data_IF_960015722219
#
_entry.id   IF_960015722219
#
_cell.length_a   1.000
_cell.length_b   1.000
_cell.length_c   1.000
_cell.angle_alpha   90.00
_cell.angle_beta   90.00
_cell.angle_gamma   90.00
#
_symmetry.space_group_name_H-M   'P 1'
#
loop_
_entity.id
_entity.type
_entity.pdbx_description
1 polymer ?
#
# COMPACT_ATOMS: atom_id res chain seq x y z
N UNK A 1 12.09 -15.59 20.98
CA UNK A 1 10.95 -16.19 21.06
C UNK A 1 10.20 -17.06 20.22
N UNK A 2 10.41 -18.38 19.99
CA UNK A 2 9.68 -19.26 19.23
C UNK A 2 8.91 -18.80 18.52
N UNK A 3 8.91 -18.91 16.72
CA UNK A 3 7.77 -18.15 16.18
C UNK A 3 6.62 -18.71 15.98
N UNK A 4 5.38 -18.46 15.91
CA UNK A 4 4.17 -19.66 16.31
C UNK A 4 3.98 -20.41 15.47
N UNK A 5 3.90 -21.68 16.00
CA UNK A 5 3.75 -22.72 15.36
C UNK A 5 2.67 -22.74 14.62
N UNK A 6 3.01 -22.38 12.92
CA UNK A 6 1.71 -22.19 12.20
C UNK A 6 2.33 -22.68 10.99
N UNK A 7 1.22 -23.77 10.32
CA UNK A 7 1.81 -24.95 9.28
C UNK A 7 1.12 -23.95 8.12
N UNK A 8 2.62 -23.74 7.29
CA UNK A 8 2.83 -23.18 5.75
C UNK A 8 1.39 -23.71 4.80
N UNK A 9 0.51 -22.36 4.81
CA UNK A 9 -0.67 -22.56 4.10
C UNK A 9 -0.29 -23.37 2.58
N UNK A 10 -1.90 -24.48 2.63
CA UNK A 10 -1.39 -24.94 1.02
C UNK A 10 -1.63 -23.91 -0.03
N UNK A 11 -1.84 -23.29 -0.17
CA UNK A 11 -2.40 -21.48 -1.42
C UNK A 11 -0.98 -21.33 -1.39
N UNK A 12 -0.26 -20.88 -0.52
CA UNK A 12 1.59 -20.46 -0.19
C UNK A 12 1.83 -21.39 -1.43
N UNK A 13 2.17 -22.71 -0.51
CA UNK A 13 2.55 -24.02 -1.46
C UNK A 13 2.81 -23.88 -3.06
N UNK A 14 1.41 -24.00 -3.46
CA UNK A 14 0.81 -23.99 -4.88
C UNK A 14 1.36 -22.41 -5.52
N UNK A 15 1.25 -21.60 -4.75
CA UNK A 15 2.18 -20.11 -5.37
C UNK A 15 2.98 -20.30 -5.74
N UNK A 16 4.19 -20.68 -4.57
CA UNK A 16 5.81 -20.47 -4.94
C UNK A 16 6.00 -21.81 -5.59
N UNK A 17 5.32 -23.07 -5.95
CA UNK A 17 5.63 -23.66 -7.16
C UNK A 17 5.18 -23.67 -8.53
N UNK A 18 4.14 -22.57 -8.48
CA UNK A 18 3.85 -22.01 -9.72
C UNK A 18 4.32 -20.85 -10.13
N UNK A 19 4.96 -20.13 -9.26
CA UNK A 19 5.70 -18.97 -9.52
C UNK A 19 7.52 -20.02 -10.14
N UNK A 20 7.94 -20.62 -9.52
CA UNK A 20 9.19 -21.70 -9.99
C UNK A 20 8.84 -22.22 -11.74
N UNK A 21 7.73 -22.68 -11.37
CA UNK A 21 7.15 -23.73 -13.07
C UNK A 21 7.26 -22.60 -13.96
N UNK A 22 6.89 -20.86 -13.75
CA UNK A 22 6.83 -20.38 -14.55
C UNK A 22 8.27 -19.36 -15.06
N UNK A 23 9.37 -20.21 -14.21
CA UNK A 23 11.23 -19.12 -14.62
C UNK A 23 11.09 -18.11 -13.23
N UNK A 24 10.35 -18.08 -12.24
CA UNK A 24 10.86 -17.21 -10.86
C UNK A 24 10.40 -15.72 -11.68
N UNK A 25 9.22 -15.50 -12.35
CA UNK A 25 9.11 -14.19 -13.06
C UNK A 25 8.88 -12.82 -11.64
N UNK A 26 9.91 -11.94 -12.50
CA UNK A 26 9.34 -10.73 -11.26
C UNK A 26 8.03 -9.80 -11.26
N UNK A 27 7.78 -9.72 -10.02
CA UNK A 27 6.40 -8.91 -10.08
C UNK A 27 6.58 -7.07 -10.95
N UNK A 28 5.35 -7.82 -11.63
CA UNK A 28 5.04 -6.37 -12.50
C UNK A 28 4.97 -4.96 -11.90
N UNK A 29 5.59 -4.35 -13.00
CA UNK A 29 5.91 -2.70 -12.64
C UNK A 29 4.65 -2.12 -12.35
N UNK A 30 4.23 -1.18 -11.75
CA UNK A 30 2.95 -0.63 -11.72
C UNK A 30 3.24 1.06 -12.84
N UNK A 31 2.31 1.08 -13.58
CA UNK A 31 2.53 2.13 -14.21
C UNK A 31 1.68 3.45 -13.31
N UNK A 32 1.75 4.78 -13.84
CA UNK A 32 1.52 5.83 -13.23
C UNK A 32 1.50 7.07 -14.38
N UNK A 33 0.34 8.02 -13.63
CA UNK A 33 0.30 9.33 -14.24
C UNK A 33 0.92 10.28 -14.15
N UNK A 34 2.54 10.72 -14.87
CA UNK A 34 3.00 11.86 -13.88
C UNK A 34 2.58 12.87 -14.55
N UNK A 35 1.43 13.98 -14.91
CA UNK A 35 0.52 15.05 -15.13
C UNK A 35 0.09 15.37 -13.64
N UNK A 36 -0.65 13.54 -13.29
CA UNK A 36 -1.39 13.94 -12.30
C UNK A 36 -0.87 14.18 -10.66
N UNK A 37 0.79 13.30 -10.37
CA UNK A 37 1.77 13.91 -9.53
C UNK A 37 1.68 14.97 -10.18
N UNK A 38 2.45 15.62 -10.97
CA UNK A 38 2.89 17.15 -11.12
C UNK A 38 1.67 18.28 -10.62
N UNK A 39 0.30 17.81 -10.46
CA UNK A 39 -0.50 18.53 -10.17
C UNK A 39 -0.38 18.80 -8.44
N UNK A 40 0.06 18.27 -7.77
CA UNK A 40 0.42 17.86 -6.41
C UNK A 40 1.77 18.39 -6.16
N UNK A 41 2.64 18.15 -6.74
CA UNK A 41 4.01 18.18 -6.37
C UNK A 41 5.09 18.81 -7.56
N UNK A 42 4.40 20.61 -7.83
CA UNK A 42 5.17 21.27 -8.86
C UNK A 42 6.31 21.63 -8.73
N UNK A 43 6.88 21.56 -7.10
CA UNK A 43 8.32 21.75 -7.17
C UNK A 43 9.19 20.40 -7.18
N UNK A 44 8.65 19.26 -7.26
CA UNK A 44 9.46 18.36 -7.54
C UNK A 44 9.21 17.55 -9.19
N UNK A 45 9.16 18.57 -9.88
CA UNK A 45 9.30 18.58 -11.21
C UNK A 45 10.39 17.75 -12.31
N UNK A 46 11.75 17.67 -11.86
CA UNK A 46 12.58 17.56 -12.18
C UNK A 46 12.70 16.07 -11.60
N UNK A 47 12.39 15.85 -10.69
CA UNK A 47 12.59 14.37 -10.27
C UNK A 47 11.29 13.65 -10.64
N UNK A 48 10.31 13.88 -10.81
CA UNK A 48 9.30 13.49 -11.45
C UNK A 48 9.29 12.94 -13.05
N UNK A 49 10.10 13.91 -13.45
CA UNK A 49 10.05 13.63 -14.97
C UNK A 49 11.70 13.09 -15.24
N UNK A 50 12.43 12.42 -14.14
CA UNK A 50 13.24 11.49 -14.05
C UNK A 50 12.73 9.84 -13.83
N UNK A 51 12.22 9.86 -13.67
CA UNK A 51 11.49 8.47 -13.26
C UNK A 51 10.66 8.07 -14.68
N UNK A 52 10.88 6.62 -14.76
CA UNK A 52 10.09 5.87 -16.01
C UNK A 52 8.49 5.90 -15.45
N UNK A 53 8.46 5.23 -16.69
CA UNK A 53 6.57 5.67 -17.16
C UNK A 53 5.67 3.88 -15.83
N UNK A 54 6.72 3.33 -15.62
CA UNK A 54 6.44 2.72 -14.89
C UNK A 54 7.44 1.84 -13.58
N UNK A 55 6.79 2.05 -12.63
CA UNK A 55 8.24 1.68 -11.47
C UNK A 55 7.71 0.12 -10.78
N UNK A 56 8.99 -0.71 -10.96
CA UNK A 56 8.66 -1.42 -10.38
C UNK A 56 9.85 -1.81 -9.13
N UNK A 57 9.66 -2.78 -8.14
CA UNK A 57 10.42 -3.22 -7.03
C UNK A 57 12.08 -2.61 -6.96
N UNK A 58 13.25 -2.79 -8.06
CA UNK A 58 13.68 -2.45 -8.09
C UNK A 58 14.49 -1.33 -7.83
N UNK A 59 13.37 -0.30 -8.98
CA UNK A 59 13.31 0.86 -9.28
C UNK A 59 13.42 1.63 -7.95
N UNK A 60 11.85 1.17 -7.14
CA UNK A 60 11.28 1.97 -6.07
C UNK A 60 12.65 1.75 -4.73
N UNK A 61 13.33 1.20 -4.64
CA UNK A 61 14.48 0.50 -4.08
C UNK A 61 15.88 1.13 -4.42
N UNK A 62 15.80 1.36 -5.71
CA UNK A 62 16.96 2.21 -5.96
C UNK A 62 17.30 3.68 -5.38
N UNK A 63 15.86 4.25 -5.80
CA UNK A 63 15.48 6.09 -5.08
C UNK A 63 15.14 5.98 -3.25
N UNK A 64 15.43 4.72 -2.78
CA UNK A 64 15.21 4.46 -1.60
C UNK A 64 16.96 4.66 -0.64
N UNK A 65 17.95 4.21 -1.74
CA UNK A 65 19.32 4.42 -1.42
C UNK A 65 19.62 5.57 -0.64
N UNK A 66 19.59 6.78 -0.40
CA UNK A 66 19.74 7.77 -0.40
C UNK A 66 18.49 8.78 1.20
N UNK A 67 18.24 7.59 1.22
CA UNK A 67 16.81 7.58 2.22
C UNK A 67 17.18 8.37 3.75
N UNK A 68 18.47 8.17 4.03
CA UNK A 68 18.48 9.30 5.16
C UNK A 68 19.07 10.32 5.38
N UNK A 69 18.78 10.92 4.24
CA UNK A 69 18.30 12.45 4.15
C UNK A 69 17.01 13.07 4.18
N UNK A 70 16.29 13.78 4.76
CA UNK A 70 15.09 14.35 4.07
C UNK A 70 14.60 14.36 3.27
N UNK A 71 15.43 15.20 2.15
CA UNK A 71 15.27 15.23 0.29
C UNK A 71 15.12 13.80 -0.12
N UNK A 72 16.37 12.99 0.12
CA UNK A 72 15.88 11.30 -0.23
C UNK A 72 15.10 10.31 0.18
N UNK A 73 14.94 10.79 1.56
CA UNK A 73 13.31 10.04 1.91
C UNK A 73 12.15 10.54 1.63
N UNK A 74 11.87 11.68 1.09
CA UNK A 74 10.57 12.58 0.21
C UNK A 74 10.78 11.78 -0.93
N UNK A 75 11.56 11.73 -1.39
CA UNK A 75 11.91 11.16 -2.86
C UNK A 75 11.54 9.64 -2.69
N UNK A 76 11.96 8.63 -2.09
CA UNK A 76 11.69 7.37 -1.53
C UNK A 76 10.58 6.99 -1.59
N UNK A 77 9.95 7.74 -0.59
CA UNK A 77 8.69 8.01 0.04
C UNK A 77 7.51 8.28 -1.77
N UNK A 78 7.66 8.56 -2.35
CA UNK A 78 7.12 9.57 -3.20
C UNK A 78 6.76 8.56 -4.48
N UNK A 79 8.31 7.57 -4.81
CA UNK A 79 8.30 6.50 -5.54
C UNK A 79 7.77 5.12 -4.44
N UNK A 80 8.03 5.28 -3.75
CA UNK A 80 6.74 3.96 -2.94
C UNK A 80 5.21 4.26 -2.89
N UNK A 81 4.94 5.45 -2.95
CA UNK A 81 3.21 5.68 -3.26
C UNK A 81 3.23 5.93 -4.52
N UNK A 82 4.13 6.20 -5.12
CA UNK A 82 3.85 5.80 -7.08
C UNK A 82 3.68 4.98 -7.39
N UNK A 83 4.41 3.67 -6.95
CA UNK A 83 4.52 1.97 -6.69
C UNK A 83 3.05 1.60 -5.98
N UNK A 84 2.90 1.98 -5.23
CA UNK A 84 1.33 1.03 -4.52
C UNK A 84 0.07 1.77 -5.15
N UNK A 85 0.17 3.17 -5.35
CA UNK A 85 -1.49 3.33 -6.01
C UNK A 85 -1.24 3.40 -7.41
N UNK A 86 0.00 2.87 -8.04
CA UNK A 86 -0.56 3.12 -9.65
C UNK A 86 -0.68 3.73 -10.24
N UNK A 87 -1.93 3.54 -11.10
CA UNK A 87 -2.86 4.06 -11.80
C UNK A 87 -3.87 4.85 -11.28
N UNK A 88 -4.35 4.85 -9.93
CA UNK A 88 -5.16 5.20 -8.80
C UNK A 88 -5.06 6.51 -8.93
N UNK A 89 -5.87 7.44 -9.17
CA UNK A 89 -6.06 8.80 -9.27
C UNK A 89 -6.05 9.60 -8.03
N UNK A 90 -6.99 8.98 -7.07
CA UNK A 90 -6.53 9.98 -5.32
C UNK A 90 -4.94 9.37 -4.53
N UNK A 91 -4.47 8.83 -5.28
CA UNK A 91 -3.14 8.36 -4.98
C UNK A 91 -2.02 9.58 -4.52
N UNK A 92 -1.73 10.82 -5.68
CA UNK A 92 -1.12 12.16 -5.53
C UNK A 92 -1.73 13.32 -4.40
N UNK A 93 -3.09 13.17 -4.22
CA UNK A 93 -4.00 14.04 -3.09
C UNK A 93 -3.31 13.18 -1.93
N UNK A 94 -3.43 12.10 -1.44
CA UNK A 94 -2.97 11.37 -0.25
C UNK A 94 -1.61 11.43 0.20
N UNK A 95 -0.92 11.12 -0.75
CA UNK A 95 0.39 11.60 -1.00
C UNK A 95 1.11 13.02 -0.01
N UNK A 96 0.63 13.99 -0.80
CA UNK A 96 0.30 15.50 -0.59
C UNK A 96 0.09 16.06 0.74
N UNK A 97 -1.08 15.16 1.21
CA UNK A 97 -1.49 15.28 2.88
C UNK A 97 -0.82 14.78 3.56
N UNK A 98 -0.10 13.84 3.30
CA UNK A 98 0.94 13.28 4.13
C UNK A 98 2.20 14.19 4.35
N UNK A 99 2.95 14.64 3.08
CA UNK A 99 3.95 15.34 3.38
C UNK A 99 3.55 17.04 3.97
N UNK A 100 2.00 17.72 3.32
CA UNK A 100 1.94 18.96 3.53
C UNK A 100 1.46 19.31 5.36
N UNK A 101 0.54 18.15 5.70
CA UNK A 101 -0.18 18.23 6.95
C UNK A 101 0.77 17.76 8.00
N UNK A 102 1.81 17.51 7.58
CA UNK A 102 3.13 16.81 8.89
C UNK A 102 4.14 17.67 8.58
N UNK A 103 4.48 18.72 9.44
CA UNK A 103 5.41 19.83 8.94
C UNK A 103 6.81 19.44 9.28
N UNK A 104 7.04 18.25 9.99
CA UNK A 104 8.21 17.32 9.56
C UNK A 104 8.44 16.14 8.73
N UNK A 105 7.21 15.68 7.87
CA UNK A 105 7.44 14.60 7.10
C UNK A 105 8.57 13.75 6.44
N UNK A 106 9.24 14.77 6.12
CA UNK A 106 10.31 14.10 5.22
C UNK A 106 11.36 13.86 6.64
N UNK A 107 11.77 14.88 7.48
CA UNK A 107 12.55 14.62 9.09
C UNK A 107 12.59 13.28 9.36
N UNK A 108 11.60 12.86 9.88
CA UNK A 108 10.78 11.73 10.14
C UNK A 108 11.13 10.55 9.60
N UNK A 109 10.84 10.76 8.09
CA UNK A 109 10.87 9.41 7.36
C UNK A 109 12.18 9.36 6.88
N UNK A 110 13.07 9.95 7.68
CA UNK A 110 14.64 10.06 7.15
C UNK A 110 15.35 9.34 8.26
N UNK A 111 14.72 9.46 9.52
CA UNK A 111 14.64 9.38 10.83
C UNK A 111 14.12 8.41 11.31
N UNK A 112 13.35 7.82 10.62
CA UNK A 112 13.15 6.27 10.45
C UNK A 112 13.70 5.49 9.15
N UNK A 113 14.09 5.52 8.32
CA UNK A 113 15.12 5.22 7.28
C UNK A 113 16.99 5.08 8.06
N UNK A 114 17.00 5.68 8.70
CA UNK A 114 18.16 5.52 10.19
C UNK A 114 18.35 4.93 11.01
N UNK A 115 17.10 4.69 11.13
CA UNK A 115 16.34 3.00 12.05
C UNK A 115 16.35 1.88 11.15
N UNK A 116 16.07 2.12 10.29
CA UNK A 116 16.01 0.88 9.51
C UNK A 116 17.39 0.20 8.57
N UNK A 117 18.11 1.61 8.78
CA UNK A 117 19.73 0.69 8.38
C UNK A 117 20.70 0.30 9.59
N UNK A 118 19.99 1.17 10.71
CA UNK A 118 21.04 0.67 11.94
C UNK A 118 20.54 -0.49 13.29
N UNK A 119 19.38 -0.85 12.82
CA UNK A 119 18.38 -1.84 13.36
C UNK A 119 17.26 -2.69 12.64
N UNK A 120 17.18 -2.67 11.53
CA UNK A 120 16.48 -3.36 10.56
C UNK A 120 15.04 -2.94 10.56
N UNK A 121 14.17 -3.78 9.72
CA UNK A 121 12.71 -2.90 9.15
C UNK A 121 11.73 -3.50 10.25
N UNK A 122 11.84 -4.12 11.34
CA UNK A 122 11.11 -4.30 12.93
C UNK A 122 11.18 -2.82 13.74
N UNK A 123 12.63 -2.52 13.73
CA UNK A 123 13.05 -1.35 14.72
C UNK A 123 12.61 -0.26 13.86
N UNK A 124 12.25 -0.35 12.62
CA UNK A 124 11.76 1.45 11.79
C UNK A 124 10.45 0.84 12.14
N UNK A 125 9.98 -0.22 11.86
CA UNK A 125 8.19 0.02 11.83
C UNK A 125 7.92 0.18 13.52
N UNK A 126 8.72 -0.18 14.54
CA UNK A 126 8.23 0.24 15.74
C UNK A 126 8.96 2.12 15.80
N UNK A 127 9.63 2.71 15.69
CA UNK A 127 10.04 3.92 15.21
C UNK A 127 8.89 4.72 14.77
N UNK A 128 8.21 3.92 13.34
CA UNK A 128 7.35 4.44 12.42
C UNK A 128 5.61 4.39 13.23
N UNK A 129 6.00 3.29 14.24
CA UNK A 129 4.43 3.06 15.15
C UNK A 129 4.45 4.49 16.54
N UNK A 130 5.91 4.49 16.40
CA UNK A 130 5.92 5.55 18.05
C UNK A 130 5.12 6.83 17.94
N UNK A 131 5.71 7.22 16.38
CA UNK A 131 4.98 8.82 15.96
C UNK A 131 4.77 8.90 14.76
N UNK A 132 3.63 8.11 14.28
CA UNK A 132 2.99 8.21 13.08
C UNK A 132 2.78 9.62 12.36
N UNK A 133 3.14 9.55 10.96
CA UNK A 133 2.78 10.44 10.39
C UNK A 133 0.99 10.11 10.09
N UNK A 134 0.21 11.69 10.05
CA UNK A 134 -1.24 11.90 10.13
C UNK A 134 -1.42 11.45 8.55
N UNK A 135 -2.03 10.49 8.32
CA UNK A 135 -2.71 10.09 7.18
C UNK A 135 -1.96 8.86 6.50
N UNK A 136 -0.86 8.83 6.98
CA UNK A 136 0.07 7.29 6.85
C UNK A 136 -0.70 6.29 7.29
N UNK A 137 -1.13 5.32 6.71
CA UNK A 137 -1.67 4.03 7.30
C UNK A 137 -0.29 3.23 7.45
N UNK A 138 -0.45 1.73 7.64
CA UNK A 138 0.06 0.70 7.52
C UNK A 138 0.66 0.18 6.54
N UNK A 139 -0.75 0.29 5.52
CA UNK A 139 -0.03 -0.55 4.35
C UNK A 139 0.43 0.54 3.45
N UNK A 140 0.93 1.69 3.71
CA UNK A 140 1.53 2.34 2.85
C UNK A 140 2.95 2.55 3.55
N UNK A 141 2.85 3.10 4.75
CA UNK A 141 4.38 2.80 5.30
C UNK A 141 4.80 1.61 5.38
N UNK A 142 4.96 0.77 5.40
CA UNK A 142 5.30 -0.72 5.38
C UNK A 142 6.00 -1.00 3.67
N UNK A 143 5.44 -0.29 3.06
CA UNK A 143 5.97 0.05 1.24
C UNK A 143 6.90 0.86 1.73
N UNK A 144 6.99 1.69 2.20
CA UNK A 144 8.58 2.64 2.58
C UNK A 144 9.49 1.95 3.37
N UNK A 145 8.99 1.18 4.04
CA UNK A 145 10.21 0.51 5.32
C UNK A 145 10.89 -0.81 4.13
N UNK A 146 9.88 -1.47 3.47
CA UNK A 146 9.90 -2.26 2.06
C UNK A 146 11.20 -1.63 1.54
N UNK A 147 11.22 -0.51 1.14
CA UNK A 147 12.16 -0.26 -0.23
C UNK A 147 13.30 0.79 0.83
N UNK A 148 12.93 1.04 1.63
CA UNK A 148 14.13 1.49 2.04
C UNK A 148 15.09 0.16 2.83
N UNK A 149 14.19 -0.59 3.68
CA UNK A 149 15.44 -1.57 3.88
C UNK A 149 16.02 -2.96 2.44
N UNK A 150 15.10 -2.74 1.80
CA UNK A 150 16.04 -3.47 0.63
C UNK A 150 16.59 -2.42 -0.46
N UNK A 151 17.37 -1.52 0.24
CA UNK A 151 18.12 -0.11 -0.52
C UNK A 151 19.50 -0.80 0.19
N UNK A 152 19.53 -1.83 1.31
CA UNK A 152 20.74 -1.62 2.45
C UNK A 152 20.90 -3.33 2.80
N UNK A 153 22.03 -3.39 3.37
CA UNK A 153 22.66 -4.75 3.29
C UNK A 153 21.73 -5.55 4.87
N UNK A 154 20.66 -5.43 5.09
CA UNK A 154 19.74 -5.57 6.05
C UNK A 154 18.89 -7.34 5.26
N UNK A 155 17.80 -7.15 6.41
CA UNK A 155 16.36 -8.30 5.97
C UNK A 155 15.76 -7.14 5.24
N UNK A 156 15.30 -7.61 4.00
CA UNK A 156 13.74 -6.45 3.79
C UNK A 156 12.73 -6.52 4.34
N UNK A 157 11.96 -5.68 4.72
CA UNK A 157 11.20 -5.66 5.73
C UNK A 157 9.82 -6.00 4.88
N UNK A 158 8.88 -6.87 5.06
CA UNK A 158 7.50 -7.22 4.09
C UNK A 158 6.56 -6.14 4.12
N UNK A 159 6.14 -6.21 3.45
CA UNK A 159 4.69 -5.02 3.28
C UNK A 159 3.76 -5.98 3.58
N UNK A 160 2.76 -5.29 4.70
CA UNK A 160 1.69 -5.91 5.26
C UNK A 160 0.88 -4.97 4.77
N UNK A 161 -0.52 -5.17 3.58
CA UNK A 161 -1.58 -4.28 3.28
C UNK A 161 -2.89 -5.03 2.91
N UNK A 162 -3.66 -4.73 2.39
CA UNK A 162 -5.01 -5.21 2.48
C UNK A 162 -5.35 -6.52 1.70
N UNK A 163 -4.43 -6.65 0.67
CA UNK A 163 -4.56 -7.95 -0.04
C UNK A 163 -3.82 -8.52 0.76
N UNK A 164 -2.50 -8.76 1.41
CA UNK A 164 -2.08 -9.24 2.56
C UNK A 164 -2.87 -9.89 3.18
N UNK A 165 -3.24 -8.96 3.87
CA UNK A 165 -4.39 -8.76 5.13
C UNK A 165 -5.44 -9.96 4.86
N UNK A 166 -6.00 -10.04 3.46
CA UNK A 166 -7.19 -10.92 3.20
C UNK A 166 -6.74 -12.14 3.01
N UNK A 167 -5.72 -12.42 2.46
CA UNK A 167 -4.92 -13.40 2.19
C UNK A 167 -4.78 -14.31 3.47
N UNK A 168 -4.27 -13.97 3.99
CA UNK A 168 -3.75 -14.18 5.35
C UNK A 168 -5.32 -14.46 6.04
N UNK A 169 -6.12 -13.92 6.33
CA UNK A 169 -7.56 -13.93 7.45
C UNK A 169 -8.37 -15.46 6.48
N UNK A 170 -7.96 -15.46 5.14
CA UNK A 170 -8.71 -16.41 3.99
C UNK A 170 -7.82 -18.05 4.32
N UNK A 171 -6.62 -17.99 4.47
CA UNK A 171 -6.03 -18.87 4.18
C UNK A 171 -5.04 -19.81 5.48
N UNK A 172 -5.55 -18.25 6.70
CA UNK A 172 -4.81 -18.63 8.10
C UNK A 172 -6.36 -18.62 9.00
N UNK A 173 -6.89 -18.13 8.92
CA UNK A 173 -8.37 -17.38 9.94
C UNK A 173 -7.38 -16.37 10.68
N UNK A 174 -6.38 -15.72 10.77
CA UNK A 174 -6.26 -14.76 11.53
C UNK A 174 -6.00 -13.23 10.48
N UNK A 175 -6.87 -12.62 11.28
CA UNK A 175 -6.90 -11.25 10.71
C UNK A 175 -6.48 -9.66 11.38
N UNK A 176 -5.06 -9.66 10.61
CA UNK A 176 -4.27 -8.31 11.26
C UNK A 176 -4.77 -7.28 11.45
N UNK A 177 -4.82 -6.38 12.20
CA UNK A 177 -5.56 -5.40 12.34
C UNK A 177 -4.26 -4.29 11.44
N UNK A 178 -4.42 -3.51 10.65
CA UNK A 178 -3.93 -2.84 9.39
C UNK A 178 -4.23 -1.23 9.82
N UNK A 179 -5.17 -0.87 10.41
CA UNK A 179 -5.65 0.65 10.30
C UNK A 179 -5.02 1.15 12.03
N UNK A 180 -4.44 0.45 12.70
CA UNK A 180 -3.89 0.80 13.26
C UNK A 180 -2.56 0.53 13.56
N UNK A 181 -1.33 1.57 13.99
CA UNK A 181 -0.01 0.92 13.97
C UNK A 181 0.55 0.17 15.15
N UNK A 182 0.64 -0.92 15.22
CA UNK A 182 0.64 -2.05 16.64
C UNK A 182 1.70 -2.78 16.09
N UNK A 183 3.04 -2.86 16.88
CA UNK A 183 4.00 -3.46 16.40
C UNK A 183 4.38 -5.09 16.74
N UNK A 184 3.78 -5.50 17.68
CA UNK A 184 3.12 -6.55 17.86
C UNK A 184 2.33 -7.44 16.64
N UNK A 185 1.44 -6.73 16.27
CA UNK A 185 0.87 -7.43 15.06
C UNK A 185 1.49 -7.53 13.53
N UNK A 186 2.75 -6.64 13.59
CA UNK A 186 3.60 -6.76 12.34
C UNK A 186 4.58 -7.76 12.77
N UNK A 187 5.18 -7.68 13.90
CA UNK A 187 6.09 -9.10 14.01
C UNK A 187 6.06 -10.41 13.92
N UNK A 188 4.49 -10.62 15.11
CA UNK A 188 4.16 -11.56 14.64
C UNK A 188 3.76 -12.35 12.72
N UNK A 189 3.48 -11.39 12.17
CA UNK A 189 3.25 -11.31 10.24
C UNK A 189 4.50 -11.26 10.25
N UNK A 190 5.60 -10.67 10.68
CA UNK A 190 7.39 -11.37 10.15
C UNK A 190 7.76 -12.34 10.50
N UNK A 191 7.46 -12.88 11.42
CA UNK A 191 7.41 -14.22 12.53
C UNK A 191 7.42 -14.98 11.54
N UNK A 192 5.96 -15.01 11.05
CA UNK A 192 5.17 -15.89 10.37
C UNK A 192 6.18 -16.12 9.17
N UNK A 193 6.07 -14.94 7.95
CA UNK A 193 6.88 -14.97 6.82
C UNK A 193 8.12 -15.42 7.14
N UNK A 194 8.74 -15.42 8.07
CA UNK A 194 10.61 -15.67 7.95
C UNK A 194 10.61 -17.49 8.28
N UNK A 195 9.22 -17.65 9.07
CA UNK A 195 9.00 -19.03 9.61
C UNK A 195 8.85 -20.11 8.15
N UNK A 196 7.98 -19.44 7.30
CA UNK A 196 7.40 -20.25 6.21
C UNK A 196 8.49 -20.26 5.38
N UNK A 197 9.28 -19.01 5.21
CA UNK A 197 10.22 -19.09 4.36
C UNK A 197 11.74 -20.15 4.45
N UNK A 198 11.88 -20.32 5.78
CA UNK A 198 12.70 -21.98 5.45
C UNK A 198 11.57 -23.14 4.44
N UNK A 199 10.93 -23.14 4.66
CA UNK A 199 10.13 -24.06 3.74
C UNK A 199 10.70 -23.75 2.27
N UNK A 200 11.00 -22.80 1.80
CA UNK A 200 10.82 -22.64 0.16
C UNK A 200 12.68 -22.17 0.02
N UNK A 201 13.28 -22.13 1.11
CA UNK A 201 14.67 -21.32 0.63
C UNK A 201 14.19 -19.70 0.11
N UNK A 202 13.58 -19.17 0.82
CA UNK A 202 13.07 -17.86 0.22
C UNK A 202 13.62 -16.83 1.46
N UNK A 203 13.54 -15.29 1.29
CA UNK A 203 13.54 -14.30 2.31
C UNK A 203 11.55 -13.83 2.52
N UNK A 204 11.37 -13.32 3.82
CA UNK A 204 10.35 -13.20 3.64
C UNK A 204 9.57 -12.23 2.85
N UNK A 205 10.42 -11.44 2.65
CA UNK A 205 10.13 -10.70 1.49
C UNK A 205 9.41 -11.24 0.43
N UNK A 206 9.80 -11.93 -0.35
CA UNK A 206 9.45 -13.12 -1.08
C UNK A 206 8.33 -13.87 -0.84
N UNK A 207 8.45 -14.40 0.34
CA UNK A 207 6.66 -15.07 0.81
C UNK A 207 5.97 -13.84 0.49
N UNK A 208 5.53 -12.76 1.52
CA UNK A 208 4.96 -11.69 0.74
C UNK A 208 4.46 -11.46 -0.42
N UNK A 209 5.46 -11.69 -1.72
CA UNK A 209 5.53 -11.90 -2.63
C UNK A 209 4.41 -12.31 -3.43
N UNK A 210 4.67 -14.15 -3.08
CA UNK A 210 4.27 -14.85 -3.28
C UNK A 210 2.45 -14.90 -2.34
N UNK A 211 2.83 -14.35 -1.46
CA UNK A 211 0.93 -14.20 -0.79
C UNK A 211 0.52 -13.04 -1.79
N UNK A 212 0.86 -12.04 -1.98
CA UNK A 212 0.15 -11.27 -2.95
C UNK A 212 -0.27 -11.17 -4.10
N UNK A 213 0.78 -11.75 -5.09
CA UNK A 213 0.46 -12.77 -5.97
C UNK A 213 -0.65 -13.70 -6.41
N UNK A 214 -0.44 -14.61 -5.57
CA UNK A 214 -1.96 -15.59 -4.91
C UNK A 214 -3.23 -15.12 -4.78
N UNK A 215 -2.92 -13.69 -3.99
CA UNK A 215 -4.17 -13.35 -4.16
C UNK A 215 -4.88 -12.67 -4.42
N UNK A 216 -4.28 -11.99 -5.83
CA UNK A 216 -4.54 -10.84 -6.77
C UNK A 216 -4.47 -11.88 -7.94
N UNK A 217 -4.28 -13.39 -8.18
CA UNK A 217 -5.00 -14.99 -9.19
C UNK A 217 -5.68 -14.81 -9.04
N UNK A 218 -6.22 -15.49 -7.17
CA UNK A 218 -7.24 -16.04 -7.03
C UNK A 218 -8.73 -14.90 -6.78
N UNK A 219 -8.44 -14.10 -6.52
CA UNK A 219 -9.67 -12.71 -6.53
C UNK A 219 -9.83 -11.92 -8.23
N UNK A 220 -8.90 -12.66 -8.93
CA UNK A 220 -8.59 -12.14 -10.31
C UNK A 220 -8.20 -10.65 -10.28
N UNK A 221 -7.23 -10.67 -11.13
CA UNK A 221 -6.49 -9.50 -11.56
C UNK A 221 -7.95 -7.89 -11.52
N UNK A 222 -8.72 -8.27 -12.25
CA UNK A 222 -10.22 -8.24 -12.52
C UNK A 222 -10.97 -6.92 -11.14
N UNK A 223 -10.84 -7.72 -9.69
CA UNK A 223 -11.07 -7.27 -8.79
C UNK A 223 -9.94 -5.91 -8.10
N UNK A 224 -8.97 -5.90 -8.62
CA UNK A 224 -8.39 -5.44 -7.82
C UNK A 224 -7.70 -4.11 -8.50
N UNK A 225 -7.40 -4.20 -10.20
CA UNK A 225 -6.74 -2.90 -10.96
C UNK A 225 -8.26 -2.71 -11.77
N UNK A 226 -9.08 -3.55 -11.89
CA UNK A 226 -10.51 -3.57 -12.49
C UNK A 226 -12.16 -3.14 -12.16
N UNK A 227 -11.76 -3.41 -10.43
CA UNK A 227 -13.16 -2.72 -9.98
C UNK A 227 -13.54 -1.21 -9.80
N UNK A 228 -11.99 -0.77 -9.38
CA UNK A 228 -11.90 0.76 -9.38
C UNK A 228 -11.71 1.59 -10.91
N UNK A 229 -11.49 0.53 -11.86
CA UNK A 229 -10.84 0.94 -13.51
C UNK A 229 -11.62 0.26 -14.74
N UNK A 230 -12.47 -1.03 -13.91
CA UNK A 230 -12.86 -1.70 -15.21
C UNK A 230 -14.31 -2.23 -14.16
N UNK A 231 -15.34 -1.23 -14.47
CA UNK A 231 -16.57 -1.73 -14.74
C UNK A 231 -16.92 -1.03 -15.96
N UNK A 232 -17.65 -1.59 -16.92
CA UNK A 232 -18.68 -1.93 -18.40
C UNK A 232 -19.47 -1.54 -18.06
N UNK A 233 -19.50 -0.26 -17.02
CA UNK A 233 -21.02 0.60 -16.56
C UNK A 233 -20.59 2.31 -16.65
N UNK A 234 -21.38 2.50 -17.24
CA UNK A 234 -21.25 4.14 -17.15
C UNK A 234 -21.18 4.59 -15.77
N UNK A 235 -19.53 5.62 -16.49
CA UNK A 235 -19.27 6.43 -15.21
C UNK A 235 -20.95 6.65 -14.14
N UNK A 236 -21.62 6.88 -14.37
CA UNK A 236 -22.07 7.40 -13.90
C UNK A 236 -23.30 6.86 -12.46
N UNK A 237 -22.90 4.77 -13.38
CA UNK A 237 -23.83 4.31 -12.51
C UNK A 237 -22.53 3.22 -11.21
N UNK A 238 -21.30 4.08 -11.30
CA UNK A 238 -20.14 3.88 -10.88
C UNK A 238 -20.23 5.04 -9.49
N UNK A 239 -21.00 6.33 -10.34
CA UNK A 239 -20.69 7.47 -9.12
C UNK A 239 -21.98 7.13 -8.02
N UNK A 240 -23.13 6.49 -8.52
CA UNK A 240 -24.15 6.24 -7.88
C UNK A 240 -24.37 5.19 -6.91
N UNK A 241 -23.58 3.86 -7.20
CA UNK A 241 -22.97 3.09 -6.24
C UNK A 241 -22.64 3.37 -5.00
N UNK A 242 -21.29 4.15 -5.12
CA UNK A 242 -20.53 5.00 -4.13
C UNK A 242 -20.95 5.79 -3.44
N UNK A 243 -22.47 6.59 -4.00
CA UNK A 243 -23.24 7.48 -3.41
C UNK A 243 -24.33 6.70 -2.13
N UNK A 244 -24.48 5.26 -3.04
CA UNK A 244 -25.35 4.74 -2.39
C UNK A 244 -24.82 3.90 -0.91
N UNK A 245 -23.90 3.55 -0.88
CA UNK A 245 -22.70 3.48 0.10
C UNK A 245 -22.10 4.11 1.38
N UNK A 246 -21.95 5.76 0.75
CA UNK A 246 -22.05 7.09 1.72
C UNK A 246 -23.53 6.88 2.66
N UNK A 247 -24.58 6.63 1.36
CA UNK A 247 -25.74 7.14 2.42
C UNK A 247 -25.65 6.22 3.30
N UNK A 248 -25.65 4.89 2.97
CA UNK A 248 -25.83 3.76 4.27
C UNK A 248 -24.82 4.05 5.75
N UNK A 249 -24.17 4.48 5.29
CA UNK A 249 -22.79 4.58 6.38
C UNK A 249 -23.44 5.72 6.90
N UNK A 250 -23.84 6.92 6.49
CA UNK A 250 -24.50 7.66 6.72
C UNK A 250 -26.12 7.91 7.81
N UNK A 251 -26.63 6.70 7.48
CA UNK A 251 -27.68 6.36 8.07
C UNK A 251 -27.03 5.63 9.46
N UNK A 252 -26.49 5.07 9.48
CA UNK A 252 -25.40 4.54 10.70
C UNK A 252 -25.06 5.58 11.52
N UNK A 253 -25.01 6.88 11.16
CA UNK A 253 -24.29 7.95 12.39
C UNK A 253 -24.95 8.66 12.94
N UNK A 254 -24.69 9.61 13.65
CA UNK A 254 -25.14 10.51 14.51
C UNK A 254 -26.29 11.68 13.56
N UNK A 255 -27.78 11.28 14.49
CA UNK A 255 -29.20 11.90 13.45
C UNK A 255 -28.77 13.56 12.66
N UNK A 256 -27.98 14.00 13.23
CA UNK A 256 -27.95 15.78 12.95
C UNK A 256 -26.63 15.74 11.78
N UNK A 257 -25.74 14.78 12.05
CA UNK A 257 -24.88 14.69 11.04
C UNK A 257 -25.22 13.90 9.80
N UNK A 258 -25.99 13.12 9.91
CA UNK A 258 -26.63 12.34 9.00
C UNK A 258 -27.90 13.04 8.35
N UNK A 259 -28.28 14.26 8.25
CA UNK A 259 -28.97 15.16 7.98
C UNK A 259 -28.30 15.92 7.07
N UNK A 260 -27.28 16.55 7.89
CA UNK A 260 -26.25 17.81 6.98
C UNK A 260 -25.98 16.54 5.56
N UNK A 261 -25.28 15.46 6.20
CA UNK A 261 -24.72 14.73 5.07
C UNK A 261 -25.73 14.60 3.85
N UNK A 262 -26.76 14.13 4.05
CA UNK A 262 -27.75 13.96 3.19
C UNK A 262 -28.06 14.81 1.90
N UNK A 263 -27.92 16.18 2.39
CA UNK A 263 -28.32 17.19 1.67
C UNK A 263 -27.13 17.67 0.69
N UNK A 264 -25.98 17.06 0.90
CA UNK A 264 -24.85 17.28 -0.05
C UNK A 264 -24.67 15.47 -0.41
N UNK A 265 -25.46 14.75 -0.20
CA UNK A 265 -25.28 13.62 -0.96
C UNK A 265 -26.31 13.42 -1.93
N UNK A 266 -27.55 14.60 -1.52
CA UNK A 266 -28.64 14.82 -2.71
C UNK A 266 -28.17 15.28 -3.85
N UNK A 267 -27.56 16.61 -3.23
CA UNK A 267 -26.82 17.56 -4.44
C UNK A 267 -26.30 16.68 -5.30
N UNK A 268 -25.16 15.56 -4.86
CA UNK A 268 -24.15 14.57 -5.83
C UNK A 268 -25.18 13.93 -6.20
N UNK A 269 -25.82 13.03 -5.92
CA UNK A 269 -26.65 12.50 -6.87
C UNK A 269 -27.17 13.32 -8.33
N UNK A 270 -27.99 14.48 -7.69
CA UNK A 270 -28.22 15.39 -8.98
C UNK A 270 -27.17 15.52 -10.02
N UNK A 271 -26.18 16.20 -9.22
CA UNK A 271 -25.25 16.49 -10.47
C UNK A 271 -24.58 15.12 -10.88
N UNK A 272 -25.09 14.15 -10.45
CA UNK A 272 -24.36 12.94 -11.38
C UNK A 272 -25.48 12.83 -12.71
N UNK A 273 -26.75 12.72 -11.61
CA UNK A 273 -28.18 12.72 -12.96
C UNK A 273 -28.00 13.55 -14.13
N UNK A 274 -27.05 14.67 -13.67
CA UNK A 274 -27.09 15.77 -15.08
C UNK A 274 -26.04 15.70 -15.87
N UNK A 275 -24.95 15.48 -15.23
CA UNK A 275 -23.58 15.50 -15.72
C UNK A 275 -23.99 14.78 -17.23
N UNK A 276 -24.21 13.59 -16.58
CA UNK A 276 -23.52 12.30 -17.45
C UNK A 276 -24.79 11.41 -18.17
N UNK A 277 -25.63 12.34 -18.50
CA UNK A 277 -27.02 11.72 -19.06
C UNK A 277 -26.55 12.70 -20.80
N UNK A 278 -25.70 13.33 -20.99
CA UNK A 278 -25.11 13.56 -22.33
C UNK A 278 -24.43 12.24 -22.93
#
# INVERSE_FOLDING_TARGET
MTPPDRPVPSALRTAVRQWRENGEPPQRASSWSRGSWLKYFPGRQAFLDSLPDSVDRAEAARHAADAVTPEGAEQAFLVAMIWGYGPVGYGPWRTARVLTENPHAADRLAEVAVVARDSGGLDAFRALAHEPLRYLGVAFGTKYLRFVTAALPVETAPILDAVVRRWLAAHTGWHPNIDEWRPAVYEKYVAWLTAWSTEFDLDADMVEQMIFGSAITQEGSALWGEQWASTAGSPARMARAALLDLHRLFETADSQAALEAREHLDELDRIIQRGWTM
#
